data_IF_605074468047
#
_entry.id   IF_605074468047
#
_cell.length_a   1.000
_cell.length_b   1.000
_cell.length_c   1.000
_cell.angle_alpha   90.00
_cell.angle_beta   90.00
_cell.angle_gamma   90.00
#
_symmetry.space_group_name_H-M   'P 1'
#
loop_
_entity.id
_entity.type
_entity.pdbx_description
1 polymer ?
#
# COMPACT_ATOMS: atom_id res chain seq x y z
N UNK A 1 19.36 26.46 -20.60
CA UNK A 1 19.26 25.20 -19.46
C UNK A 1 20.25 24.98 -18.39
N UNK A 2 20.31 25.55 -17.36
CA UNK A 2 21.23 25.98 -16.44
C UNK A 2 21.26 24.86 -15.75
N UNK A 3 22.69 24.37 -15.52
CA UNK A 3 22.85 23.20 -14.43
C UNK A 3 23.30 24.16 -13.43
N UNK A 4 22.26 24.51 -12.35
CA UNK A 4 22.95 25.46 -11.24
C UNK A 4 23.56 24.67 -10.37
N UNK A 5 24.38 25.29 -10.29
CA UNK A 5 26.11 24.59 -9.56
C UNK A 5 26.04 24.76 -8.27
N UNK A 6 25.44 24.15 -7.32
CA UNK A 6 24.91 24.09 -5.48
C UNK A 6 25.88 23.76 -5.08
N UNK A 7 26.57 24.93 -4.38
CA UNK A 7 27.65 24.14 -3.02
C UNK A 7 27.16 22.32 -2.65
N UNK A 8 27.97 21.33 -2.19
CA UNK A 8 27.69 19.96 -1.85
C UNK A 8 26.61 19.95 -0.61
N UNK A 9 26.88 21.17 0.50
CA UNK A 9 26.47 21.09 1.50
C UNK A 9 24.86 21.50 1.62
N UNK A 10 24.44 22.20 0.58
CA UNK A 10 23.07 22.49 0.16
C UNK A 10 22.46 21.74 -0.32
N UNK A 11 23.07 20.83 -1.53
CA UNK A 11 22.15 19.71 -2.03
C UNK A 11 21.82 18.55 -1.23
N UNK A 12 23.00 18.31 -0.12
CA UNK A 12 23.33 17.35 1.35
C UNK A 12 22.11 18.28 2.12
N UNK A 13 22.10 19.36 2.63
CA UNK A 13 21.22 19.76 3.15
C UNK A 13 19.68 19.65 3.17
N UNK A 14 19.56 19.86 2.31
CA UNK A 14 18.10 19.18 1.08
C UNK A 14 17.82 17.82 0.69
N UNK A 15 18.93 17.27 0.25
CA UNK A 15 18.38 16.25 0.19
C UNK A 15 18.08 14.99 1.62
N UNK A 16 18.54 15.41 2.92
CA UNK A 16 18.51 15.01 4.09
C UNK A 16 17.01 15.39 4.74
N UNK A 17 16.67 16.62 4.33
CA UNK A 17 15.64 17.19 4.60
C UNK A 17 13.95 16.41 3.91
N UNK A 18 14.73 16.22 2.62
CA UNK A 18 13.62 15.19 2.15
C UNK A 18 13.65 13.61 2.11
N UNK A 19 14.72 12.82 2.93
CA UNK A 19 14.83 11.99 2.93
C UNK A 19 14.21 11.86 4.53
N UNK A 20 14.29 12.58 5.37
CA UNK A 20 13.45 13.04 6.75
C UNK A 20 12.05 12.42 6.50
N UNK A 21 11.42 13.30 5.48
CA UNK A 21 10.02 13.50 4.59
C UNK A 21 9.63 12.16 4.61
N UNK A 22 10.44 10.85 4.02
CA UNK A 22 9.91 9.90 3.19
C UNK A 22 10.17 9.18 4.50
N UNK A 23 8.95 8.12 5.06
CA UNK A 23 8.65 7.16 5.45
C UNK A 23 9.78 5.77 5.46
N UNK A 24 9.93 5.31 6.45
CA UNK A 24 11.18 4.52 6.15
C UNK A 24 11.05 3.29 5.59
N UNK A 25 11.50 2.34 5.00
CA UNK A 25 11.22 1.29 4.43
C UNK A 25 10.59 0.34 4.71
N UNK A 26 10.98 -0.12 6.52
CA UNK A 26 10.04 -0.44 7.89
C UNK A 26 8.74 0.06 7.20
N UNK A 27 8.39 1.50 7.90
CA UNK A 27 7.14 2.09 8.08
C UNK A 27 6.02 2.09 6.77
N UNK A 28 6.86 2.05 5.25
CA UNK A 28 6.06 1.52 4.13
C UNK A 28 5.59 0.15 4.41
N UNK A 29 6.52 -0.46 4.36
CA UNK A 29 5.97 -2.08 4.70
C UNK A 29 4.78 -2.22 5.71
N UNK A 30 4.98 -1.70 6.83
CA UNK A 30 4.07 -1.79 7.45
C UNK A 30 2.68 -1.19 7.15
N UNK A 31 2.53 0.20 6.44
CA UNK A 31 1.18 0.26 5.76
C UNK A 31 0.43 -0.61 4.95
N UNK A 32 1.62 -1.06 3.79
CA UNK A 32 1.35 -2.21 2.68
C UNK A 32 0.71 -3.20 3.41
N UNK A 33 1.44 -3.80 4.79
CA UNK A 33 0.69 -5.01 5.43
C UNK A 33 -0.65 -4.62 6.15
N UNK A 34 -0.54 -3.44 6.90
CA UNK A 34 -1.98 -2.85 6.89
C UNK A 34 -3.09 -2.72 6.23
N UNK A 35 -2.59 -2.77 4.73
CA UNK A 35 -3.63 -2.67 3.85
C UNK A 35 -4.44 -3.62 3.38
N UNK A 36 -3.24 -4.61 3.46
CA UNK A 36 -3.50 -6.11 2.62
C UNK A 36 -4.07 -6.38 4.08
N UNK A 37 -3.91 -6.78 4.88
CA UNK A 37 -4.59 -6.80 6.25
C UNK A 37 -6.15 -6.91 6.24
N UNK A 38 -6.44 -5.36 6.19
CA UNK A 38 -7.98 -4.82 5.78
C UNK A 38 -8.60 -5.89 4.68
N UNK A 39 -7.58 -5.58 3.31
CA UNK A 39 -8.10 -6.32 1.75
C UNK A 39 -8.55 -7.68 2.57
N UNK A 40 -7.80 -8.57 3.31
CA UNK A 40 -8.15 -9.74 3.56
C UNK A 40 -9.34 -10.10 4.38
N UNK A 41 -9.69 -8.87 5.44
CA UNK A 41 -10.48 -8.64 6.04
C UNK A 41 -12.07 -8.03 5.71
N UNK A 42 -11.90 -7.54 4.22
CA UNK A 42 -13.15 -7.22 3.86
C UNK A 42 -13.34 -8.16 2.87
N UNK A 43 -12.70 -8.73 2.65
CA UNK A 43 -13.00 -10.36 1.50
C UNK A 43 -13.62 -11.56 2.19
N UNK A 44 -13.30 -11.54 3.42
CA UNK A 44 -13.90 -12.75 4.40
C UNK A 44 -15.34 -12.16 4.85
N UNK A 45 -15.37 -10.55 4.58
CA UNK A 45 -17.11 -10.47 5.40
C UNK A 45 -17.71 -10.50 3.80
N UNK A 46 -16.98 -10.30 3.03
CA UNK A 46 -18.36 -10.03 1.29
C UNK A 46 -18.64 -11.51 1.41
N UNK A 47 -17.78 -12.51 1.69
CA UNK A 47 -18.16 -14.18 1.30
C UNK A 47 -18.66 -14.17 2.80
N UNK A 48 -18.51 -13.97 4.12
CA UNK A 48 -19.68 -14.59 4.98
C UNK A 48 -21.14 -14.04 4.69
N UNK A 49 -21.29 -12.16 4.33
CA UNK A 49 -22.34 -11.55 4.28
C UNK A 49 -23.22 -12.71 2.91
N UNK A 50 -22.42 -13.12 1.57
CA UNK A 50 -22.90 -14.16 0.54
C UNK A 50 -23.42 -15.32 1.52
N UNK A 51 -22.91 -15.55 1.66
CA UNK A 51 -23.27 -16.99 2.53
C UNK A 51 -24.87 -16.77 3.86
N UNK A 52 -24.41 -15.71 4.55
CA UNK A 52 -25.40 -15.20 5.48
C UNK A 52 -26.92 -15.02 4.40
N UNK A 53 -26.96 -14.43 2.80
CA UNK A 53 -27.98 -14.57 2.33
C UNK A 53 -28.83 -15.63 1.86
N UNK A 54 -28.03 -16.84 1.87
CA UNK A 54 -28.34 -18.13 1.51
C UNK A 54 -29.46 -18.77 2.44
N UNK A 55 -29.35 -18.49 3.69
CA UNK A 55 -29.70 -18.54 4.73
C UNK A 55 -31.35 -17.88 5.10
N UNK A 56 -32.28 -18.29 5.91
CA UNK A 56 -33.43 -17.77 6.55
C UNK A 56 -33.19 -16.61 7.28
N UNK A 57 -33.40 -15.42 6.26
CA UNK A 57 -33.43 -13.88 7.09
C UNK A 57 -34.73 -13.47 6.93
N UNK A 58 -35.05 -12.28 7.94
CA UNK A 58 -35.91 -11.32 7.66
C UNK A 58 -35.56 -10.36 6.24
N UNK A 59 -36.44 -9.62 5.98
CA UNK A 59 -36.14 -8.72 4.95
C UNK A 59 -35.45 -7.16 5.66
N UNK A 60 -35.56 -7.22 7.16
CA UNK A 60 -34.67 -6.38 7.52
C UNK A 60 -33.51 -6.92 7.62
N UNK A 61 -32.86 -7.82 8.02
CA UNK A 61 -31.91 -8.33 8.04
C UNK A 61 -31.05 -8.41 6.38
N UNK A 62 -31.68 -9.16 5.51
CA UNK A 62 -31.76 -8.85 4.38
C UNK A 62 -31.06 -7.69 3.46
N UNK A 63 -32.21 -6.82 3.78
CA UNK A 63 -31.40 -5.13 3.23
C UNK A 63 -30.54 -4.67 4.08
N UNK A 64 -30.01 -4.82 5.47
CA UNK A 64 -29.07 -5.04 5.83
C UNK A 64 -27.83 -5.52 5.51
N UNK A 65 -27.49 -6.62 5.38
CA UNK A 65 -26.86 -7.20 4.54
C UNK A 65 -26.52 -6.71 2.95
N UNK A 66 -27.36 -6.84 2.12
CA UNK A 66 -27.24 -5.91 0.90
C UNK A 66 -26.51 -4.82 1.22
N UNK A 67 -27.17 -3.92 1.85
CA UNK A 67 -26.31 -2.84 1.74
C UNK A 67 -24.36 -2.72 2.51
N UNK A 68 -24.63 -3.32 2.95
CA UNK A 68 -23.17 -3.85 3.67
C UNK A 68 -22.55 -4.41 2.86
N UNK A 69 -22.83 -5.30 1.76
CA UNK A 69 -22.37 -6.11 1.05
C UNK A 69 -21.82 -4.98 0.01
N UNK A 70 -23.01 -4.11 -0.39
CA UNK A 70 -22.18 -2.63 -1.30
C UNK A 70 -21.05 -2.09 -0.78
N UNK A 71 -21.20 -1.41 0.74
CA UNK A 71 -20.54 -0.48 0.99
C UNK A 71 -18.54 -1.50 1.24
N UNK A 72 -19.37 -3.20 1.61
CA UNK A 72 -17.48 -3.52 1.77
C UNK A 72 -16.96 -3.58 0.37
N UNK A 73 -17.60 -4.31 -0.84
CA UNK A 73 -17.26 -3.77 -2.11
C UNK A 73 -16.66 -2.63 -2.77
N UNK A 74 -17.08 -1.48 -2.48
CA UNK A 74 -16.63 -0.04 -2.47
C UNK A 74 -15.33 0.36 -1.71
N UNK A 75 -15.25 -0.09 -0.59
CA UNK A 75 -14.49 -0.11 0.36
C UNK A 75 -12.85 -1.27 -0.35
N UNK A 76 -13.61 -2.03 -0.39
CA UNK A 76 -12.33 -2.90 -1.72
C UNK A 76 -11.42 -1.80 -2.58
N UNK A 77 -12.68 -1.83 -3.07
CA UNK A 77 -11.89 -0.96 -4.55
C UNK A 77 -11.27 0.19 -4.48
N UNK A 78 -11.80 0.75 -2.87
CA UNK A 78 -11.03 2.28 -2.87
C UNK A 78 -9.49 1.99 -2.50
N UNK A 79 -9.66 0.77 -1.74
CA UNK A 79 -8.58 0.08 -0.86
C UNK A 79 -7.82 -0.22 -2.18
N UNK A 80 -8.34 -1.16 -3.09
CA UNK A 80 -7.09 -1.44 -3.89
C UNK A 80 -6.41 -0.32 -5.47
N UNK A 81 -7.25 0.85 -4.79
CA UNK A 81 -6.94 1.94 -5.51
C UNK A 81 -5.56 2.83 -4.83
N UNK A 82 -5.71 2.67 -3.62
CA UNK A 82 -4.24 2.98 -2.69
C UNK A 82 -3.05 2.07 -2.65
N UNK A 83 -3.43 0.93 -2.64
CA UNK A 83 -2.48 0.05 -2.80
C UNK A 83 -1.20 0.39 -3.53
N UNK A 84 -0.77 0.46 -5.35
CA UNK A 84 -0.54 0.57 -6.26
C UNK A 84 0.67 2.11 -5.76
N UNK A 85 -0.08 3.18 -5.39
CA UNK A 85 0.68 4.06 -5.01
C UNK A 85 1.61 4.20 -3.81
N UNK A 86 1.85 2.88 -2.70
CA UNK A 86 2.55 2.29 -1.99
C UNK A 86 3.63 1.75 -2.56
N UNK A 87 3.45 0.70 -3.45
CA UNK A 87 4.51 -0.17 -4.33
C UNK A 87 5.32 0.24 -5.52
N UNK A 88 4.63 1.60 -6.23
CA UNK A 88 5.32 2.06 -7.13
C UNK A 88 6.27 3.25 -6.70
N UNK A 89 6.44 3.21 -5.20
CA UNK A 89 8.00 4.03 -4.84
C UNK A 89 8.98 3.02 -4.40
N UNK A 90 9.40 1.66 -5.02
CA UNK A 90 10.46 1.67 -5.00
C UNK A 90 11.67 1.89 -5.90
N UNK A 91 12.31 3.08 -5.90
CA UNK A 91 13.52 3.50 -6.66
C UNK A 91 14.06 1.96 -6.58
N UNK A 92 14.53 2.03 -8.12
CA UNK A 92 15.63 0.59 -8.33
C UNK A 92 16.88 1.09 -7.92
N UNK A 93 17.47 1.09 -6.52
CA UNK A 93 18.80 1.12 -6.12
C UNK A 93 19.23 -0.22 -5.36
N UNK A 94 19.25 -0.91 -5.98
CA UNK A 94 19.75 -2.70 -6.10
C UNK A 94 21.00 -2.70 -6.66
N UNK A 95 21.48 -2.08 -7.82
CA UNK A 95 22.24 -1.93 -8.78
C UNK A 95 23.30 -1.74 -8.10
N UNK A 96 24.34 -2.44 -6.81
CA UNK A 96 25.88 -2.15 -6.56
C UNK A 96 26.00 -2.82 -5.80
N UNK A 97 25.70 -3.89 -5.59
CA UNK A 97 26.80 -5.72 -5.39
C UNK A 97 27.54 -6.16 -6.73
N UNK A 98 28.49 -5.66 -6.77
CA UNK A 98 29.35 -5.89 -7.74
C UNK A 98 30.69 -6.83 -6.94
N UNK A 99 30.49 -8.16 -6.87
CA UNK A 99 31.70 -8.92 -6.50
C UNK A 99 32.25 -9.58 -7.53
N UNK A 100 33.13 -8.72 -8.28
CA UNK A 100 34.39 -9.06 -9.51
C UNK A 100 35.39 -8.53 -8.71
N UNK A 101 35.84 -10.03 -8.64
CA UNK A 101 37.32 -9.71 -7.91
C UNK A 101 37.69 -10.87 -6.74
N UNK A 102 37.51 -12.10 -6.89
CA UNK A 102 38.40 -13.33 -6.06
C UNK A 102 38.81 -14.59 -7.02
N UNK A 103 40.11 -14.46 -7.48
CA UNK A 103 41.04 -15.39 -7.77
C UNK A 103 40.56 -16.10 -9.06
N UNK A 104 41.94 -17.41 -9.65
CA UNK A 104 43.29 -16.96 -9.45
C UNK A 104 44.67 -16.52 -9.77
#
# INVERSE_FOLDING_TARGET
MDDINLPKHIVDRIEARWCARRPSTTKRREIVDRQLEQLRARRNNVRRYRWLLSTKLNDLERNFIERRLSEESSAIENLVAEIPLLVRQQPLLDAGIEPEGASP
#
